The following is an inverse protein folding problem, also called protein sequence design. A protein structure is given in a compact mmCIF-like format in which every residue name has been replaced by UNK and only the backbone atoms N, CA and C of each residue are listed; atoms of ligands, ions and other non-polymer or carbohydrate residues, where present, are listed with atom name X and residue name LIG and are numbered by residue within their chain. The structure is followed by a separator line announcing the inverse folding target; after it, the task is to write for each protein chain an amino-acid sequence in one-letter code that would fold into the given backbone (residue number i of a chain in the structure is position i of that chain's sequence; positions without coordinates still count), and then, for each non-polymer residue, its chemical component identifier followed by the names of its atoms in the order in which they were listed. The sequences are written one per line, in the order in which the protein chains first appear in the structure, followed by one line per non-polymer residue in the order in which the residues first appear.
data_IF_743222900236
#
_entry.id   IF_743222900236
#
_cell.length_a   1.000
_cell.length_b   1.000
_cell.length_c   1.000
_cell.angle_alpha   90.00
_cell.angle_beta   90.00
_cell.angle_gamma   90.00
#
_symmetry.space_group_name_H-M   'P 1'
#
loop_
_entity.id
_entity.type
_entity.pdbx_description
1 polymer ?
#
# COMPACT_ATOMS: atom_id res chain seq x y z
N UNK A 1 -23.28 13.38 4.65
CA UNK A 1 -22.79 11.96 5.03
C UNK A 1 -22.68 11.62 3.73
N UNK A 2 -21.84 10.54 3.34
CA UNK A 2 -22.21 10.02 1.88
C UNK A 2 -22.69 8.15 2.49
N UNK A 3 -23.60 7.71 2.34
CA UNK A 3 -23.95 6.60 2.90
C UNK A 3 -22.84 5.31 2.28
N UNK A 4 -21.77 5.16 2.32
CA UNK A 4 -20.88 4.08 2.00
C UNK A 4 -21.59 2.45 1.49
N UNK A 5 -22.96 2.47 1.30
CA UNK A 5 -23.34 1.04 1.27
C UNK A 5 -22.77 0.27 0.27
N UNK A 6 -22.06 1.08 -0.57
CA UNK A 6 -21.62 0.26 -1.90
C UNK A 6 -20.11 -0.17 -1.81
N UNK A 7 -19.35 0.56 -1.01
CA UNK A 7 -17.99 0.15 -0.79
C UNK A 7 -17.74 -0.50 0.80
N UNK A 8 -16.36 -0.96 0.67
CA UNK A 8 -16.05 -1.82 1.94
C UNK A 8 -15.64 -0.52 3.04
N UNK A 9 -15.71 -1.26 4.20
CA UNK A 9 -14.78 -0.03 5.39
C UNK A 9 -13.38 0.28 5.02
N UNK A 10 -13.28 1.09 5.03
CA UNK A 10 -11.42 1.37 5.17
C UNK A 10 -10.48 0.60 5.84
N UNK A 11 -9.73 -0.26 5.85
CA UNK A 11 -9.28 -0.79 7.47
C UNK A 11 -8.05 -0.01 7.77
N UNK A 12 -8.11 -0.11 8.77
CA UNK A 12 -6.74 1.07 9.56
C UNK A 12 -5.92 0.91 9.16
N UNK A 13 -4.78 2.20 8.35
CA UNK A 13 -3.67 2.27 8.28
C UNK A 13 -2.51 1.88 8.21
N UNK A 14 -2.45 1.83 9.69
CA UNK A 14 -1.12 1.40 10.73
C UNK A 14 -1.88 1.43 12.32
N UNK A 15 -1.27 -0.12 12.80
CA UNK A 15 -1.66 -0.15 13.93
C UNK A 15 -0.22 0.30 14.97
N UNK A 16 -0.83 1.38 16.08
CA UNK A 16 0.85 1.26 17.05
C UNK A 16 0.49 1.20 17.96
N UNK A 17 1.34 -0.15 18.79
CA UNK A 17 1.43 -0.85 20.19
C UNK A 17 2.16 0.80 20.88
N UNK A 18 1.19 1.47 21.33
CA UNK A 18 1.86 2.78 22.33
C UNK A 18 3.13 2.04 23.47
N UNK A 19 2.59 0.98 24.36
CA UNK A 19 2.91 0.33 25.00
C UNK A 19 4.33 -0.61 25.16
N UNK A 20 4.56 -0.50 23.93
CA UNK A 20 6.12 -0.65 22.88
C UNK A 20 6.96 -0.09 22.75
N UNK A 21 6.61 1.35 22.55
CA UNK A 21 7.02 2.63 21.99
C UNK A 21 8.35 2.84 22.91
N UNK A 22 9.32 2.52 23.41
CA UNK A 22 10.72 3.45 23.94
C UNK A 22 10.80 4.65 23.99
N UNK A 23 10.86 5.53 24.66
CA UNK A 23 11.37 6.70 25.46
C UNK A 23 11.85 7.36 24.60
N UNK A 24 11.98 8.21 24.02
CA UNK A 24 12.91 9.51 22.97
C UNK A 24 13.28 8.79 21.95
N UNK A 25 12.26 7.73 21.32
CA UNK A 25 12.70 7.24 19.73
C UNK A 25 11.65 7.68 19.12
N UNK A 26 12.65 8.26 17.69
CA UNK A 26 12.07 8.96 16.45
C UNK A 26 12.31 8.30 14.86
N UNK A 27 12.55 6.75 15.38
CA UNK A 27 12.91 6.03 14.07
C UNK A 27 12.12 6.20 13.12
N UNK A 28 10.73 5.85 13.46
CA UNK A 28 10.00 6.04 12.50
C UNK A 28 9.06 7.29 11.91
N UNK A 29 9.34 8.20 12.41
CA UNK A 29 9.43 9.73 12.21
C UNK A 29 10.13 9.98 11.30
N UNK A 30 11.61 9.98 11.48
CA UNK A 30 12.71 10.11 10.51
C UNK A 30 12.16 9.26 9.00
N UNK A 31 12.03 7.96 9.33
CA UNK A 31 12.12 7.00 8.28
C UNK A 31 10.43 7.28 7.24
N UNK A 32 9.57 7.92 7.79
CA UNK A 32 8.20 8.35 6.70
C UNK A 32 9.09 9.31 5.79
N UNK A 33 8.82 8.76 4.75
CA UNK A 33 8.94 9.87 3.43
C UNK A 33 7.68 10.63 3.32
N UNK A 34 6.50 10.36 3.86
CA UNK A 34 5.75 11.53 3.76
C UNK A 34 5.09 12.39 4.97
N UNK A 35 6.35 12.21 5.82
CA UNK A 35 6.17 13.28 7.14
C UNK A 35 4.92 13.06 7.75
N UNK A 36 4.05 11.76 7.22
CA UNK A 36 2.76 11.13 7.70
C UNK A 36 2.94 11.20 9.87
N UNK A 37 4.01 10.99 10.60
CA UNK A 37 3.94 10.51 11.81
C UNK A 37 4.43 11.92 12.16
N UNK A 38 3.94 11.78 13.56
CA UNK A 38 3.94 12.74 14.80
C UNK A 38 4.11 12.13 16.11
N UNK A 39 5.30 12.53 16.87
CA UNK A 39 5.35 12.33 18.34
C UNK A 39 5.70 13.83 19.32
N UNK A 40 4.36 13.12 19.98
CA UNK A 40 3.53 14.20 21.25
C UNK A 40 5.10 14.55 22.55
N UNK A 41 4.78 15.41 23.28
CA UNK A 41 5.72 15.53 23.99
C UNK A 41 5.43 14.39 25.03
N UNK A 42 4.99 13.21 25.30
CA UNK A 42 4.31 12.64 25.61
C UNK A 42 5.37 10.84 24.77
N UNK A 43 5.77 10.97 24.34
CA UNK A 43 6.26 9.94 23.14
C UNK A 43 5.00 9.13 22.59
N UNK A 44 3.69 9.67 22.41
CA UNK A 44 2.64 8.94 21.98
C UNK A 44 3.06 8.98 20.27
N UNK A 45 3.14 8.42 19.50
CA UNK A 45 3.32 8.10 17.95
C UNK A 45 1.76 8.40 17.54
N UNK A 46 1.71 9.53 16.73
CA UNK A 46 0.31 9.70 15.73
C UNK A 46 0.48 9.96 14.25
N UNK A 47 -0.63 9.96 13.76
CA UNK A 47 -0.45 9.59 12.14
C UNK A 47 -1.72 10.69 11.67
N UNK A 48 -0.71 11.12 10.39
CA UNK A 48 -1.71 12.46 9.78
C UNK A 48 -2.68 11.63 8.33
N UNK A 49 -3.32 11.03 8.37
CA UNK A 49 -3.99 10.34 7.87
C UNK A 49 -4.13 10.33 6.43
N UNK A 50 -4.25 11.67 6.02
CA UNK A 50 -4.26 12.25 4.90
C UNK A 50 -2.81 12.44 3.88
N UNK A 51 -1.53 12.27 4.68
CA UNK A 51 -0.22 12.31 4.07
C UNK A 51 -0.02 10.51 4.34
N UNK A 52 -0.48 9.59 5.22
CA UNK A 52 -0.19 8.52 5.40
C UNK A 52 -0.47 7.57 3.92
N UNK A 53 0.66 7.05 3.39
CA UNK A 53 0.06 5.84 1.93
C UNK A 53 0.64 4.29 2.49
N UNK A 54 0.32 4.04 3.81
CA UNK A 54 0.82 2.39 3.74
C UNK A 54 1.82 1.85 3.27
N UNK A 55 2.90 2.52 3.27
CA UNK A 55 4.34 1.91 2.87
C UNK A 55 4.91 1.26 4.25
N UNK A 56 5.73 0.26 4.21
CA UNK A 56 6.13 -0.14 5.73
C UNK A 56 7.52 0.34 6.16
N UNK A 57 8.07 1.74 5.63
CA UNK A 57 9.09 2.11 5.90
C UNK A 57 9.09 2.47 7.63
N UNK A 58 7.58 2.84 8.41
CA UNK A 58 8.23 3.17 9.66
C UNK A 58 7.90 1.95 10.21
N UNK A 59 7.27 0.89 10.07
CA UNK A 59 7.38 -0.51 10.63
C UNK A 59 8.45 -1.01 10.77
N UNK A 60 9.22 -1.14 9.54
CA UNK A 60 10.66 -1.29 9.13
C UNK A 60 11.66 -0.98 10.06
N UNK A 61 11.70 0.51 10.30
CA UNK A 61 12.41 1.51 11.67
C UNK A 61 11.85 1.23 12.71
N UNK A 62 11.13 0.30 13.10
CA UNK A 62 10.94 0.53 14.54
C UNK A 62 11.29 -0.38 15.13
N UNK A 63 12.13 -0.21 15.94
CA UNK A 63 13.15 -1.21 16.72
C UNK A 63 12.05 -2.28 17.99
N UNK A 64 11.97 -1.80 18.06
CA UNK A 64 10.86 -2.37 19.22
C UNK A 64 9.59 -2.92 18.51
N UNK A 65 9.26 -3.03 17.44
CA UNK A 65 8.50 -3.96 16.17
C UNK A 65 7.01 -3.38 16.82
N UNK A 66 6.38 -2.12 17.55
CA UNK A 66 5.68 -1.67 17.98
C UNK A 66 4.55 -0.92 16.60
N UNK A 67 5.28 -1.04 15.90
CA UNK A 67 4.27 -0.39 14.50
C UNK A 67 3.77 -1.41 13.52
N UNK A 68 2.44 -2.11 13.36
CA UNK A 68 1.97 -2.58 12.01
C UNK A 68 1.58 -2.11 10.88
N UNK A 69 1.90 -2.25 9.55
CA UNK A 69 0.90 -1.22 8.11
C UNK A 69 0.42 -2.11 7.81
N UNK A 70 -0.96 -1.72 7.60
CA UNK A 70 -1.78 -2.46 6.58
C UNK A 70 -1.78 -1.77 5.63
N UNK A 71 -0.99 -2.71 4.44
CA UNK A 71 -1.09 -2.55 2.89
C UNK A 71 -1.92 -2.38 2.13
N UNK A 72 -2.47 -1.58 1.08
CA UNK A 72 -3.76 -1.29 0.38
C UNK A 72 -3.69 -2.07 -0.55
N UNK A 73 -2.43 -2.81 -1.67
CA UNK A 73 -2.02 -3.24 -2.62
C UNK A 73 -0.66 -4.61 -2.18
N UNK A 74 -1.25 -5.63 -3.09
CA UNK A 74 -0.04 -6.79 -3.34
C UNK A 74 0.45 -6.58 -5.20
N UNK A 75 1.37 -6.83 -5.38
CA UNK A 75 1.45 -6.38 -6.75
C UNK A 75 3.27 -7.30 -7.06
N UNK A 76 3.44 -6.62 -8.32
CA UNK A 76 4.71 -6.43 -8.71
C UNK A 76 4.79 -5.38 -9.03
N UNK A 77 6.27 -5.23 -9.85
CA UNK A 77 6.78 -3.94 -11.17
C UNK A 77 7.54 -4.54 -11.80
N UNK A 78 7.52 -4.31 -13.10
CA UNK A 78 8.55 -4.60 -14.05
C UNK A 78 9.31 -3.28 -14.91
N UNK A 79 10.15 -3.49 -14.77
CA UNK A 79 11.28 -2.75 -15.82
C UNK A 79 11.56 -3.56 -16.85
N UNK A 80 11.12 -3.03 -18.11
CA UNK A 80 11.61 -3.16 -19.47
C UNK A 80 13.23 -2.23 -20.18
N UNK A 81 14.41 -2.55 -19.40
CA UNK A 81 15.45 -2.25 -19.69
C UNK A 81 15.55 -1.57 -21.09
N UNK A 82 14.95 -2.35 -22.15
CA UNK A 82 15.11 -1.47 -23.47
C UNK A 82 14.37 -0.50 -23.85
N UNK A 83 13.57 0.33 -23.20
CA UNK A 83 12.42 0.69 -23.16
C UNK A 83 13.24 2.27 -21.90
N UNK A 84 14.15 2.05 -21.16
CA UNK A 84 14.34 2.91 -19.71
C UNK A 84 15.60 3.36 -19.98
N UNK A 85 15.28 4.91 -20.51
CA UNK A 85 16.39 5.53 -20.73
C UNK A 85 18.01 5.96 -19.70
N UNK A 86 18.95 5.69 -20.07
CA UNK A 86 20.10 5.59 -19.04
C UNK A 86 20.06 6.80 -18.25
N UNK A 87 19.73 8.09 -18.39
CA UNK A 87 20.02 9.37 -18.00
C UNK A 87 18.97 9.77 -17.14
N UNK A 88 17.18 8.86 -17.62
CA UNK A 88 16.25 9.49 -16.85
C UNK A 88 15.94 8.98 -15.56
N UNK A 89 15.25 10.22 -14.32
CA UNK A 89 14.68 9.93 -13.01
C UNK A 89 13.26 10.35 -13.02
N UNK A 90 12.85 10.31 -13.55
CA UNK A 90 11.57 11.03 -13.14
C UNK A 90 10.94 9.84 -12.11
N UNK A 91 10.95 9.07 -12.58
CA UNK A 91 10.12 7.84 -11.57
C UNK A 91 10.49 7.68 -10.42
N UNK A 92 11.78 7.96 -9.60
CA UNK A 92 12.42 8.19 -8.62
C UNK A 92 11.87 9.55 -7.97
N UNK A 93 11.88 10.51 -8.83
CA UNK A 93 11.42 11.94 -8.02
C UNK A 93 10.01 12.08 -7.87
N UNK A 94 8.80 11.32 -9.14
CA UNK A 94 7.66 11.31 -8.33
C UNK A 94 7.30 9.98 -7.23
N UNK A 95 8.09 8.97 -6.90
CA UNK A 95 7.70 7.98 -6.07
C UNK A 95 7.62 8.73 -4.76
N UNK A 96 6.43 8.60 -4.54
CA UNK A 96 6.12 9.22 -2.72
C UNK A 96 6.39 8.34 -1.57
N UNK A 97 6.73 7.07 -1.98
CA UNK A 97 7.48 6.36 -0.81
C UNK A 97 8.86 6.36 -1.26
N UNK A 98 9.39 6.51 -2.43
CA UNK A 98 11.08 6.38 -2.64
C UNK A 98 11.52 5.01 -2.71
N UNK A 99 10.36 3.86 -3.06
CA UNK A 99 10.53 2.74 -3.62
C UNK A 99 11.72 2.37 -4.49
N UNK A 100 12.49 3.23 -5.16
CA UNK A 100 12.57 3.66 -6.42
C UNK A 100 14.63 4.25 -6.43
N UNK A 101 15.34 3.23 -6.76
CA UNK A 101 16.64 3.90 -6.81
C UNK A 101 17.07 3.37 -8.29
N UNK A 102 18.14 4.27 -8.46
CA UNK A 102 19.36 3.65 -10.04
C UNK A 102 20.82 3.45 -9.73
N UNK A 103 21.57 2.66 -10.28
CA UNK A 103 22.28 1.78 -10.32
C UNK A 103 22.86 1.28 -11.40
N UNK A 104 24.41 2.31 -12.06
CA UNK A 104 24.25 1.56 -13.62
C UNK A 104 23.26 1.85 -14.45
N UNK A 105 23.09 3.06 -14.85
CA UNK A 105 22.00 3.32 -15.76
C UNK A 105 20.53 2.65 -15.51
N UNK A 106 20.79 1.27 -14.18
CA UNK A 106 19.06 0.63 -13.90
C UNK A 106 18.41 0.81 -13.25
N UNK A 107 16.96 0.78 -13.04
CA UNK A 107 16.38 0.93 -12.33
C UNK A 107 16.18 0.26 -11.42
N UNK A 108 16.23 0.13 -9.79
CA UNK A 108 16.03 -0.58 -8.87
C UNK A 108 14.86 -0.60 -8.14
N UNK A 109 14.32 -1.80 -7.82
CA UNK A 109 12.91 -1.47 -7.02
C UNK A 109 13.07 -2.37 -5.70
N UNK A 110 13.15 -1.68 -4.90
CA UNK A 110 12.58 -2.08 -3.31
C UNK A 110 11.29 -2.67 -2.99
N UNK A 111 11.05 -4.04 -3.53
CA UNK A 111 9.17 -4.20 -3.48
C UNK A 111 8.65 -4.10 -2.43
N UNK A 112 9.31 -4.09 -1.06
CA UNK A 112 8.79 -3.49 0.28
C UNK A 112 8.36 -2.86 0.09
N UNK A 113 8.78 -1.23 -0.31
CA UNK A 113 8.43 0.09 -0.34
C UNK A 113 7.66 0.23 -1.06
N UNK A 114 7.74 -0.40 -2.08
CA UNK A 114 6.52 -0.11 -3.85
C UNK A 114 4.79 -0.09 -3.04
N UNK A 115 4.19 0.71 -3.02
CA UNK A 115 2.34 0.65 -2.77
C UNK A 115 1.74 0.28 -4.06
N UNK A 116 2.47 0.06 -5.01
CA UNK A 116 2.20 -0.16 -6.40
C UNK A 116 0.90 0.78 -7.06
N UNK A 117 1.43 2.31 -6.57
CA UNK A 117 -0.37 3.28 -6.58
C UNK A 117 0.00 3.79 -8.25
N UNK A 118 1.02 2.98 -9.46
CA UNK A 118 0.74 3.16 -10.54
C UNK A 118 1.60 4.85 -10.98
N UNK A 119 2.06 6.07 -10.13
CA UNK A 119 2.63 7.45 -9.98
C UNK A 119 3.59 6.96 -10.96
N UNK A 120 4.16 6.29 -10.79
CA UNK A 120 5.18 5.97 -11.80
C UNK A 120 5.35 5.82 -13.41
N UNK A 121 4.45 5.10 -13.64
CA UNK A 121 3.67 4.76 -14.76
C UNK A 121 3.10 5.45 -15.64
N UNK A 122 2.77 7.20 -14.86
CA UNK A 122 1.92 8.01 -15.79
C UNK A 122 2.23 8.44 -17.11
N UNK A 123 1.81 8.53 -18.07
CA UNK A 123 2.43 8.95 -19.55
C UNK A 123 3.47 10.27 -19.53
N UNK A 124 3.41 11.14 -18.39
CA UNK A 124 4.23 12.17 -18.26
C UNK A 124 4.98 11.94 -17.00
N UNK A 125 5.40 11.18 -16.84
CA UNK A 125 6.70 10.48 -15.82
C UNK A 125 7.26 9.31 -16.80
N UNK A 126 6.42 8.38 -17.24
CA UNK A 126 7.15 7.20 -18.01
C UNK A 126 6.97 7.32 -19.81
N UNK A 127 7.10 8.12 -20.54
CA UNK A 127 7.03 8.65 -22.06
C UNK A 127 7.04 7.13 -22.76
N UNK A 128 7.95 6.63 -22.35
CA UNK A 128 8.70 5.25 -23.23
C UNK A 128 7.57 3.73 -22.62
N UNK A 129 6.83 4.22 -21.34
CA UNK A 129 6.12 3.32 -21.02
C UNK A 129 7.18 1.71 -20.72
N UNK A 130 8.61 1.95 -19.88
CA UNK A 130 9.60 1.03 -19.20
C UNK A 130 8.61 0.35 -18.19
N UNK A 131 7.99 1.02 -17.43
CA UNK A 131 7.53 -0.06 -16.24
C UNK A 131 6.18 -0.23 -15.93
N UNK A 132 5.72 -1.11 -15.41
CA UNK A 132 4.68 -1.90 -15.57
C UNK A 132 4.53 -2.12 -14.16
N UNK A 133 3.28 -2.13 -13.59
CA UNK A 133 2.78 -1.77 -12.29
C UNK A 133 1.69 -3.13 -12.42
N UNK A 134 1.67 -4.44 -11.82
CA UNK A 134 0.74 -5.43 -11.50
C UNK A 134 -0.15 -5.46 -10.04
N UNK A 135 -1.30 -5.21 -9.80
CA UNK A 135 -1.78 -5.64 -8.36
C UNK A 135 -2.17 -6.90 -8.91
N UNK A 136 -1.80 -8.05 -7.71
CA UNK A 136 -2.60 -8.70 -7.42
C UNK A 136 -3.50 -9.37 -6.86
N UNK A 137 -3.63 -8.61 -5.66
CA UNK A 137 -4.49 -8.03 -4.34
C UNK A 137 -4.87 -6.66 -4.21
N UNK A 138 -5.98 -6.69 -3.63
CA UNK A 138 -6.26 -5.22 -2.30
C UNK A 138 -6.84 -6.07 -1.27
N UNK A 139 -6.60 -5.19 -0.37
CA UNK A 139 -6.43 -5.12 0.98
C UNK A 139 -7.68 -4.25 1.07
N UNK A 140 -8.99 -4.99 1.57
CA UNK A 140 -10.12 -4.17 2.40
C UNK A 140 -10.96 -4.80 3.16
N UNK A 141 -11.88 -4.06 3.92
CA UNK A 141 -12.64 -4.56 4.97
C UNK A 141 -13.82 -5.35 4.24
N UNK A 142 -14.82 -5.84 5.22
CA UNK A 142 -16.08 -6.09 4.45
C UNK A 142 -16.83 -5.74 3.66
N UNK A 143 -17.21 -6.13 2.54
CA UNK A 143 -17.45 -5.10 1.88
C UNK A 143 -18.25 -5.82 0.34
N UNK A 144 -19.39 -6.11 -0.31
CA UNK A 144 -19.44 -6.42 -1.62
C UNK A 144 -20.84 -5.48 -2.03
N UNK A 145 -20.61 -5.24 -3.25
CA UNK A 145 -21.85 -4.33 -3.95
C UNK A 145 -21.28 -4.82 -5.44
N UNK A 146 -21.95 -4.21 -6.38
CA UNK A 146 -21.97 -4.75 -7.85
C UNK A 146 -20.36 -3.64 -8.52
N UNK A 147 -21.36 -2.06 -7.87
CA UNK A 147 -20.06 -0.94 -7.55
C UNK A 147 -18.75 -1.01 -7.58
N UNK A 148 -18.35 -2.13 -6.07
CA UNK A 148 -17.20 -2.31 -5.44
C UNK A 148 -16.47 -3.48 -6.46
N UNK A 149 -17.34 -4.62 -6.80
CA UNK A 149 -17.23 -5.18 -7.83
C UNK A 149 -16.42 -4.37 -9.26
N UNK A 150 -16.94 -3.85 -9.81
CA UNK A 150 -16.71 -3.17 -11.09
C UNK A 150 -15.58 -1.91 -10.86
N UNK A 151 -15.42 -1.35 -9.30
CA UNK A 151 -13.89 -0.89 -8.98
C UNK A 151 -12.62 -1.61 -8.97
N UNK A 152 -12.93 -2.83 -8.48
CA UNK A 152 -11.97 -3.91 -8.64
C UNK A 152 -11.41 -4.29 -10.26
N UNK A 153 -12.32 -4.75 -10.94
CA UNK A 153 -12.12 -4.93 -12.36
C UNK A 153 -11.21 -3.61 -12.87
N UNK A 154 -11.56 -2.76 -13.13
CA UNK A 154 -10.79 -1.60 -13.00
C UNK A 154 -9.32 -1.39 -12.46
N UNK A 155 -9.13 -1.74 -11.11
CA UNK A 155 -7.51 -1.67 -10.01
C UNK A 155 -6.51 -3.17 -10.49
N UNK A 156 -7.64 -4.45 -10.95
CA UNK A 156 -6.63 -5.44 -10.59
C UNK A 156 -6.87 -6.30 -11.92
N UNK A 157 -7.71 -5.73 -12.92
CA UNK A 157 -8.58 -6.70 -14.19
C UNK A 157 -9.30 -7.57 -13.84
N UNK A 158 -9.74 -8.14 -14.67
CA UNK A 158 -10.86 -9.33 -14.81
C UNK A 158 -10.43 -10.86 -14.13
N UNK A 159 -9.10 -11.30 -14.57
CA UNK A 159 -8.94 -12.44 -14.14
C UNK A 159 -8.51 -12.04 -12.80
N UNK A 160 -8.01 -11.13 -12.10
CA UNK A 160 -7.97 -11.09 -10.79
C UNK A 160 -9.01 -10.82 -9.94
N UNK A 161 -9.61 -10.22 -10.29
CA UNK A 161 -10.88 -9.79 -9.88
C UNK A 161 -11.42 -11.45 -9.55
N UNK A 162 -11.66 -12.37 -10.23
CA UNK A 162 -12.50 -13.69 -10.10
C UNK A 162 -11.65 -14.15 -8.42
N UNK A 163 -10.83 -14.17 -8.98
CA UNK A 163 -10.01 -15.02 -7.67
C UNK A 163 -10.02 -14.12 -6.34
N UNK A 164 -10.66 -12.81 -6.09
CA UNK A 164 -10.67 -12.64 -5.39
C UNK A 164 -12.22 -12.37 -4.47
N UNK A 165 -12.98 -12.24 -5.51
CA UNK A 165 -14.87 -12.71 -5.07
C UNK A 165 -15.00 -14.33 -4.69
N UNK A 166 -13.82 -15.10 -5.55
CA UNK A 166 -14.04 -16.65 -4.98
C UNK A 166 -13.35 -16.47 -3.29
N UNK A 167 -12.40 -15.73 -2.82
CA UNK A 167 -11.89 -15.66 -1.42
C UNK A 167 -12.86 -15.01 -0.44
N UNK A 168 -13.61 -14.18 -1.13
CA UNK A 168 -14.44 -13.65 -0.35
C UNK A 168 -15.71 -14.38 -0.38
N UNK A 169 -16.40 -15.28 -1.12
CA UNK A 169 -17.13 -15.69 -1.17
C UNK A 169 -16.77 -17.33 -0.40
N UNK A 170 -15.99 -17.96 -0.13
CA UNK A 170 -15.63 -18.58 0.93
C UNK A 170 -14.95 -18.23 1.99
N UNK A 171 -14.89 -17.14 2.44
CA UNK A 171 -14.91 -16.15 4.07
C UNK A 171 -15.96 -16.40 4.77
N UNK A 172 -17.09 -15.79 4.00
CA UNK A 172 -18.70 -15.32 3.79
C UNK A 172 -19.17 -17.10 4.58
N UNK A 173 -19.20 -17.99 3.57
CA UNK A 173 -19.49 -19.39 3.85
C UNK A 173 -19.08 -19.60 4.99
N UNK A 174 -17.54 -19.57 5.25
CA UNK A 174 -16.72 -20.20 6.53
C UNK A 174 -17.29 -19.51 8.20
N UNK A 175 -17.87 -17.99 7.51
CA UNK A 175 -18.45 -17.55 9.00
C UNK A 175 -19.41 -17.56 9.24
N UNK A 176 -20.76 -17.73 8.14
CA UNK A 176 -22.06 -18.41 8.57
C UNK A 176 -22.33 -20.13 8.98
N UNK A 177 -21.15 -20.73 8.72
CA UNK A 177 -21.21 -22.26 9.49
C UNK A 177 -20.41 -22.11 10.51
N UNK A 178 -19.37 -20.85 10.81
CA UNK A 178 -19.15 -21.22 12.54
C UNK A 178 -20.46 -20.22 13.17
N UNK A 179 -20.72 -19.30 12.49
CA UNK A 179 -22.07 -18.46 13.85
C UNK A 179 -23.69 -19.77 13.79
N UNK A 180 -23.42 -20.73 13.03
CA UNK A 180 -24.28 -21.77 12.82
C UNK A 180 -23.96 -22.94 14.03
N UNK A 181 -22.73 -22.88 14.32
CA UNK A 181 -22.33 -23.80 15.14
C UNK A 181 -22.56 -23.32 16.77
N UNK A 182 -22.74 -21.89 17.04
CA UNK A 182 -23.26 -21.51 18.56
C UNK A 182 -24.56 -21.51 18.45
#
# INVERSE_FOLDING_TARGET
MVSSKGFPLPLPKINIDQSKCREDCYECYKACPRGALRIDGKHNVTVEESKCLRCPWCEDACPEHAIKVNPLFEGSIIIDESKCEEECKACLEICPTKALSKNNGRIRVENRYCIFCNACIHLDVCRNRAITVVRRRVFHGDGFSAVWTNALRKLLGERTVIKELEAESRKRLNKLVEEARL
#
